data_IF_796660091619
#
_entry.id   IF_796660091619
#
_cell.length_a   1.000
_cell.length_b   1.000
_cell.length_c   1.000
_cell.angle_alpha   90.00
_cell.angle_beta   90.00
_cell.angle_gamma   90.00
#
_symmetry.space_group_name_H-M   'P 1'
#
loop_
_entity.id
_entity.type
_entity.pdbx_description
1 polymer ?
#
# COMPACT_ATOMS: atom_id res chain seq x y z
N UNK A 1 10.02 -27.76 -45.89
CA UNK A 1 10.39 -27.83 -44.46
C UNK A 1 9.17 -26.98 -44.26
N UNK A 2 7.86 -27.56 -43.14
CA UNK A 2 7.06 -25.96 -43.06
C UNK A 2 7.63 -25.90 -41.36
N UNK A 3 8.00 -24.95 -41.37
CA UNK A 3 8.01 -24.13 -39.73
C UNK A 3 6.73 -24.07 -39.18
N UNK A 4 6.00 -24.79 -38.18
CA UNK A 4 4.88 -24.99 -37.99
C UNK A 4 5.00 -23.51 -36.42
N UNK A 5 4.59 -22.17 -36.65
CA UNK A 5 5.15 -21.34 -36.04
C UNK A 5 4.11 -21.46 -34.97
N UNK A 6 4.64 -22.55 -33.69
CA UNK A 6 3.56 -22.13 -32.23
C UNK A 6 3.05 -21.44 -31.67
N UNK A 7 2.14 -20.73 -32.44
CA UNK A 7 1.83 -19.33 -31.42
C UNK A 7 0.85 -19.59 -30.61
N UNK A 8 1.68 -19.36 -29.65
CA UNK A 8 1.14 -19.34 -28.35
C UNK A 8 0.38 -18.13 -27.85
N UNK A 9 -1.00 -18.52 -27.52
CA UNK A 9 -1.63 -17.58 -27.24
C UNK A 9 -0.71 -15.99 -27.06
N UNK A 10 -0.58 -14.68 -27.72
CA UNK A 10 0.27 -14.03 -27.11
C UNK A 10 -1.11 -13.14 -26.05
N UNK A 11 -0.67 -13.67 -24.57
CA UNK A 11 -1.35 -12.67 -23.75
C UNK A 11 -1.07 -11.31 -23.73
N UNK A 12 -2.07 -10.25 -23.57
CA UNK A 12 -1.49 -9.30 -23.93
C UNK A 12 -0.78 -8.35 -22.51
N UNK A 13 0.53 -8.12 -23.16
CA UNK A 13 1.61 -8.15 -22.43
C UNK A 13 1.18 -6.39 -21.67
N UNK A 14 0.72 -6.45 -20.20
CA UNK A 14 0.21 -5.20 -19.71
C UNK A 14 1.38 -4.02 -19.50
N UNK A 15 0.75 -2.80 -20.02
CA UNK A 15 1.11 -1.36 -19.57
C UNK A 15 2.68 -1.52 -18.77
N UNK A 16 3.72 -1.07 -19.50
CA UNK A 16 4.60 -1.39 -18.89
C UNK A 16 5.07 -0.58 -17.29
N UNK A 17 4.02 0.86 -17.09
CA UNK A 17 3.65 1.22 -16.18
C UNK A 17 2.93 0.49 -14.85
N UNK A 18 2.42 -0.60 -15.20
CA UNK A 18 2.02 -1.49 -14.37
C UNK A 18 2.96 -2.66 -14.41
N UNK A 19 3.69 -3.16 -14.91
CA UNK A 19 4.79 -3.93 -15.11
C UNK A 19 5.82 -3.97 -13.91
N UNK A 20 5.91 -2.66 -13.88
CA UNK A 20 6.88 -2.43 -12.54
C UNK A 20 6.32 -1.59 -11.38
N UNK A 21 4.63 -2.01 -11.16
CA UNK A 21 3.96 -1.87 -9.89
C UNK A 21 3.56 -3.14 -9.22
N UNK A 22 3.01 -4.13 -10.42
CA UNK A 22 2.66 -5.50 -9.56
C UNK A 22 3.09 -6.80 -9.82
N UNK A 23 3.72 -6.74 -10.99
CA UNK A 23 5.04 -7.82 -10.77
C UNK A 23 5.75 -8.14 -9.62
N UNK A 24 5.49 -9.98 -9.94
CA UNK A 24 6.05 -10.05 -8.61
C UNK A 24 5.61 -11.13 -8.08
N UNK A 25 5.73 -11.72 -6.14
CA UNK A 25 5.08 -12.85 -5.72
C UNK A 25 4.26 -12.17 -4.57
N UNK A 26 3.33 -12.92 -4.57
CA UNK A 26 1.87 -11.99 -3.95
C UNK A 26 1.14 -13.31 -2.80
N UNK A 27 0.82 -13.03 -1.73
CA UNK A 27 0.44 -14.33 -0.36
C UNK A 27 -0.82 -13.82 -0.14
N UNK A 28 -1.94 -14.83 -0.66
CA UNK A 28 -3.36 -13.89 -0.02
C UNK A 28 -3.38 -14.51 1.30
N UNK A 29 -4.16 -13.41 2.15
CA UNK A 29 -4.27 -13.80 3.66
C UNK A 29 -5.13 -14.61 3.92
N UNK A 30 -6.10 -14.81 2.73
CA UNK A 30 -7.22 -15.75 3.29
C UNK A 30 -7.01 -17.48 3.47
N UNK A 31 -6.41 -17.46 1.74
CA UNK A 31 -6.38 -19.41 1.23
C UNK A 31 -4.79 -19.68 1.83
N UNK A 32 -3.84 -18.68 1.99
CA UNK A 32 -2.71 -19.02 1.79
C UNK A 32 -1.75 -19.23 0.54
N UNK A 33 -2.36 -18.88 -0.01
CA UNK A 33 -2.87 -18.88 -1.60
C UNK A 33 -0.92 -17.91 -2.58
N UNK A 34 -0.24 -18.47 -3.13
CA UNK A 34 1.29 -17.73 -3.09
C UNK A 34 0.77 -17.64 -4.74
N UNK A 35 0.49 -16.36 -4.85
CA UNK A 35 0.47 -15.97 -6.75
C UNK A 35 1.94 -15.52 -7.53
N UNK A 36 1.71 -15.72 -8.69
CA UNK A 36 2.88 -14.66 -8.89
C UNK A 36 2.56 -14.11 -10.38
N UNK A 37 2.57 -12.53 -10.92
CA UNK A 37 2.52 -11.79 -11.39
C UNK A 37 3.69 -11.53 -12.38
N UNK A 38 3.34 -12.21 -13.77
CA UNK A 38 4.08 -11.76 -14.92
C UNK A 38 4.28 -11.07 -15.28
N UNK A 39 5.75 -10.76 -16.37
CA UNK A 39 5.25 -9.46 -17.24
C UNK A 39 4.51 -9.55 -19.12
N UNK A 40 4.82 -10.88 -18.62
CA UNK A 40 3.90 -11.97 -19.86
C UNK A 40 2.18 -11.70 -19.79
N UNK A 41 1.38 -11.00 -18.79
CA UNK A 41 -0.01 -11.09 -18.80
C UNK A 41 -0.14 -12.04 -17.85
N UNK A 42 0.71 -12.96 -17.69
CA UNK A 42 -0.08 -14.19 -17.11
C UNK A 42 -0.25 -14.02 -15.43
N UNK A 43 -1.04 -14.59 -14.71
CA UNK A 43 -1.05 -14.48 -13.28
C UNK A 43 -1.34 -15.93 -13.07
N UNK A 44 -0.06 -16.61 -12.34
CA UNK A 44 0.23 -18.13 -11.66
C UNK A 44 -0.51 -18.03 -10.41
N UNK A 45 -0.77 -19.15 -10.13
CA UNK A 45 -1.36 -19.31 -8.66
C UNK A 45 -0.50 -20.91 -8.15
N UNK A 46 -0.29 -20.99 -7.09
CA UNK A 46 0.31 -22.05 -6.49
C UNK A 46 -0.03 -22.36 -4.85
N UNK A 47 0.66 -23.68 -4.06
CA UNK A 47 0.29 -23.66 -2.61
C UNK A 47 -0.84 -24.30 -2.16
N UNK A 48 -1.88 -24.61 -3.06
CA UNK A 48 -3.25 -24.68 -2.74
C UNK A 48 -4.08 -25.19 -4.11
N UNK A 49 -4.93 -26.23 -3.88
CA UNK A 49 -5.57 -26.93 -4.76
C UNK A 49 -6.86 -26.09 -5.48
N UNK A 50 -7.04 -25.57 -5.04
CA UNK A 50 -8.45 -24.46 -5.57
C UNK A 50 -7.68 -23.14 -6.32
N UNK A 51 -6.38 -23.34 -6.37
CA UNK A 51 -5.81 -22.51 -7.34
C UNK A 51 -6.22 -22.48 -9.11
N UNK A 52 -6.44 -21.32 -9.45
CA UNK A 52 -6.54 -21.52 -10.87
C UNK A 52 -5.93 -20.25 -11.68
N UNK A 53 -5.19 -20.73 -12.54
CA UNK A 53 -4.30 -19.31 -13.31
C UNK A 53 -5.17 -18.70 -14.28
N UNK A 54 -4.59 -17.54 -14.52
CA UNK A 54 -5.23 -17.17 -15.27
C UNK A 54 -4.34 -15.56 -16.07
N UNK A 55 -5.08 -14.49 -16.50
CA UNK A 55 -4.14 -13.54 -16.80
C UNK A 55 -4.43 -12.37 -16.13
N UNK A 56 -3.82 -11.28 -16.35
CA UNK A 56 -3.85 -9.95 -15.47
C UNK A 56 -3.61 -8.71 -16.63
N UNK A 57 -4.65 -7.32 -16.79
CA UNK A 57 -3.83 -6.41 -17.37
C UNK A 57 -4.33 -5.12 -15.96
N UNK A 58 -3.90 -4.37 -16.26
CA UNK A 58 -4.10 -2.92 -15.53
C UNK A 58 -4.70 -1.44 -16.01
N UNK A 59 -5.48 -0.71 -15.34
CA UNK A 59 -5.45 0.69 -15.17
C UNK A 59 -4.72 1.46 -13.49
N UNK A 60 -3.64 1.97 -13.80
CA UNK A 60 -3.68 2.90 -13.05
C UNK A 60 -2.56 2.26 -11.74
N UNK A 61 -3.67 1.77 -10.67
CA UNK A 61 -3.29 1.15 -9.17
C UNK A 61 -4.14 0.00 -9.05
N UNK A 62 -5.36 -0.13 -10.27
CA UNK A 62 -6.17 -1.51 -10.64
C UNK A 62 -5.46 -2.83 -11.40
N UNK A 63 -5.01 -3.74 -10.57
CA UNK A 63 -5.03 -5.00 -11.59
C UNK A 63 -6.13 -5.90 -11.60
N UNK A 64 -6.64 -5.78 -12.63
CA UNK A 64 -7.70 -7.18 -13.47
C UNK A 64 -6.90 -8.45 -13.51
N UNK A 65 -7.71 -9.27 -12.79
CA UNK A 65 -7.16 -10.69 -12.82
C UNK A 65 -8.37 -11.53 -13.60
N UNK A 66 -7.99 -12.44 -14.46
CA UNK A 66 -9.37 -12.54 -15.03
C UNK A 66 -8.41 -14.14 -15.51
N UNK A 67 -9.83 -15.23 -15.20
CA UNK A 67 -9.68 -16.78 -15.59
C UNK A 67 -10.54 -17.38 -15.77
N UNK A 68 -10.72 -19.00 -16.26
CA UNK A 68 -12.34 -19.51 -16.31
C UNK A 68 -13.21 -19.61 -15.55
N UNK A 69 -13.25 -19.13 -14.10
CA UNK A 69 -14.12 -18.43 -12.88
C UNK A 69 -14.48 -17.20 -12.92
N UNK A 70 -14.12 -15.94 -13.64
CA UNK A 70 -14.41 -14.85 -13.86
C UNK A 70 -13.47 -13.83 -13.80
N UNK A 71 -13.75 -12.95 -13.07
CA UNK A 71 -12.84 -11.91 -13.10
C UNK A 71 -12.86 -10.43 -12.02
N UNK A 72 -11.91 -10.20 -11.56
CA UNK A 72 -11.63 -9.62 -10.39
C UNK A 72 -10.92 -8.24 -10.57
N UNK A 73 -11.20 -7.37 -10.18
CA UNK A 73 -10.15 -6.11 -9.51
C UNK A 73 -9.47 -5.63 -8.37
N UNK A 74 -8.56 -6.06 -8.20
CA UNK A 74 -7.29 -5.82 -7.01
C UNK A 74 -6.84 -4.26 -7.15
N UNK A 75 -7.37 -3.73 -6.24
CA UNK A 75 -6.86 -2.12 -5.86
C UNK A 75 -5.19 -2.37 -5.40
N UNK A 76 -4.29 -1.76 -5.55
CA UNK A 76 -2.82 -1.72 -4.84
C UNK A 76 -3.51 -0.62 -3.97
N UNK A 77 -2.65 -0.98 -2.33
CA UNK A 77 -2.90 0.44 -1.80
C UNK A 77 -1.26 1.12 -1.91
N UNK A 78 -1.19 2.40 -1.41
CA UNK A 78 -0.32 3.42 -1.66
C UNK A 78 0.93 3.06 -1.10
N UNK A 79 1.05 2.28 0.27
CA UNK A 79 2.75 1.45 0.20
C UNK A 79 3.07 0.44 -0.65
N UNK A 80 2.33 -0.11 -1.68
CA UNK A 80 2.86 -0.99 -2.55
C UNK A 80 2.80 -2.48 -2.06
N UNK A 81 2.45 -2.52 -1.05
CA UNK A 81 2.76 -3.89 0.02
C UNK A 81 1.61 -5.06 -0.13
N UNK A 82 0.27 -4.00 -0.21
CA UNK A 82 -0.78 -4.68 -0.40
C UNK A 82 -1.55 -4.33 -1.47
N UNK A 83 -2.38 -5.64 -1.86
CA UNK A 83 -3.48 -5.30 -2.67
C UNK A 83 -4.90 -6.27 -2.76
N UNK A 84 -6.02 -5.56 -2.51
CA UNK A 84 -7.16 -6.15 -2.42
C UNK A 84 -8.71 -5.94 -3.19
N UNK A 85 -9.30 -7.15 -3.29
CA UNK A 85 -10.45 -7.16 -4.34
C UNK A 85 -11.43 -7.63 -3.19
N UNK A 86 -12.63 -6.77 -2.79
CA UNK A 86 -13.98 -7.38 -1.80
C UNK A 86 -13.07 -8.09 -0.61
N UNK A 87 -13.17 -9.17 -0.01
CA UNK A 87 -13.00 -9.79 0.92
C UNK A 87 -11.53 -10.58 0.86
N UNK A 88 -10.72 -10.14 -0.82
CA UNK A 88 -9.37 -10.99 -0.30
C UNK A 88 -8.29 -9.88 0.09
N UNK A 89 -7.37 -10.04 0.22
CA UNK A 89 -5.94 -9.51 0.58
C UNK A 89 -4.65 -10.21 0.30
N UNK A 90 -4.23 -9.39 -0.72
CA UNK A 90 -2.55 -10.15 -1.29
C UNK A 90 -1.81 -9.61 -0.69
N UNK A 91 -0.63 -10.13 0.19
CA UNK A 91 0.66 -9.43 0.38
C UNK A 91 1.67 -9.65 -0.61
N UNK A 92 2.44 -8.77 -0.79
CA UNK A 92 3.78 -8.55 -1.65
C UNK A 92 4.71 -9.36 -0.86
N UNK A 93 5.48 -10.58 -1.30
CA UNK A 93 6.32 -11.46 -0.69
C UNK A 93 7.94 -10.51 -1.50
N UNK A 94 9.12 -10.51 -0.57
CA UNK A 94 10.04 -9.43 -0.75
C UNK A 94 9.87 -8.16 -1.11
N UNK A 95 10.38 -7.74 -1.42
CA UNK A 95 11.02 -5.79 -1.76
C UNK A 95 9.70 -5.36 -2.25
N UNK A 96 9.36 -4.35 -1.93
CA UNK A 96 7.79 -3.44 -2.71
C UNK A 96 9.02 -2.13 -3.28
N UNK A 97 8.75 -2.21 -4.96
CA UNK A 97 9.35 -1.58 -5.83
C UNK A 97 9.02 0.15 -5.43
N UNK A 98 9.88 0.93 -5.67
CA UNK A 98 9.91 2.15 -5.83
C UNK A 98 8.73 2.74 -6.14
N UNK A 99 8.78 1.88 -7.87
CA UNK A 99 7.31 2.42 -8.39
C UNK A 99 6.10 1.56 -8.01
N UNK A 100 5.55 0.82 -7.14
CA UNK A 100 4.56 0.56 -6.40
C UNK A 100 4.06 1.32 -5.41
N UNK A 101 5.21 2.61 -4.91
CA UNK A 101 4.79 3.17 -3.65
C UNK A 101 3.74 4.55 -4.58
N UNK A 102 2.86 4.56 -4.15
CA UNK A 102 2.10 5.88 -4.57
C UNK A 102 3.38 7.18 -3.74
N UNK A 103 3.55 8.65 -4.08
CA UNK A 103 3.80 9.35 -3.23
C UNK A 103 2.77 9.53 -2.17
N UNK A 104 3.30 9.37 -1.26
CA UNK A 104 2.87 10.05 0.02
C UNK A 104 2.46 11.40 -0.24
N UNK A 105 0.74 11.50 -0.04
CA UNK A 105 0.65 12.82 -0.29
C UNK A 105 2.22 13.70 1.07
N UNK A 106 3.00 14.47 0.30
CA UNK A 106 3.92 15.65 1.17
C UNK A 106 2.66 16.14 2.00
N UNK A 107 2.95 16.21 3.55
CA UNK A 107 2.30 17.42 3.95
C UNK A 107 2.50 18.61 2.87
N UNK A 108 1.03 19.35 2.83
CA UNK A 108 1.21 20.53 1.89
C UNK A 108 1.62 21.38 2.12
N UNK A 109 3.36 21.84 2.00
CA UNK A 109 3.45 23.09 2.64
C UNK A 109 2.54 24.00 2.76
N UNK A 110 1.76 23.93 3.96
CA UNK A 110 0.55 24.93 4.30
C UNK A 110 1.52 26.49 4.09
N UNK A 111 1.24 27.08 2.98
CA UNK A 111 0.89 28.46 2.31
C UNK A 111 0.26 28.50 3.06
N UNK A 112 0.39 29.75 4.03
CA UNK A 112 -0.74 29.88 5.05
C UNK A 112 -1.52 31.11 4.35
N UNK A 113 -2.80 30.57 4.21
CA UNK A 113 -3.76 31.10 3.67
C UNK A 113 -5.15 31.30 4.54
N UNK A 114 -4.83 32.35 4.96
CA UNK A 114 -5.72 33.23 6.08
C UNK A 114 -7.08 32.91 6.10
N UNK A 115 -8.12 32.36 7.46
CA UNK A 115 -9.17 33.13 7.18
C UNK A 115 -10.57 31.86 7.04
N UNK A 116 -10.72 30.64 8.04
CA UNK A 116 -12.06 30.67 8.33
C UNK A 116 -12.41 30.29 9.47
N UNK A 117 -13.73 30.91 10.52
CA UNK A 117 -14.02 30.72 11.74
C UNK A 117 -14.31 29.33 12.27
N UNK A 118 -13.33 29.20 13.40
CA UNK A 118 -13.38 27.32 14.09
C UNK A 118 -15.12 27.79 14.56
N UNK A 119 -16.25 26.89 13.99
CA UNK A 119 -17.26 26.34 15.22
C UNK A 119 -16.87 26.13 15.89
N UNK A 120 -17.47 26.36 17.37
CA UNK A 120 -16.99 26.25 18.94
C UNK A 120 -17.62 24.76 19.36
N UNK A 121 -18.62 24.18 18.60
CA UNK A 121 -19.47 23.22 18.73
C UNK A 121 -18.99 21.44 19.55
N UNK A 122 -18.08 21.21 18.80
CA UNK A 122 -16.99 19.65 18.72
C UNK A 122 -16.55 19.74 20.04
N UNK A 123 -16.99 18.56 21.40
CA UNK A 123 -16.12 18.56 22.31
C UNK A 123 -15.23 17.65 22.40
N UNK A 124 -15.21 16.72 21.40
CA UNK A 124 -14.51 15.76 21.36
C UNK A 124 -13.60 16.39 20.53
N UNK A 125 -13.44 17.47 20.09
CA UNK A 125 -12.22 18.17 19.42
C UNK A 125 -11.38 19.10 19.95
N UNK A 126 -12.08 19.47 20.94
CA UNK A 126 -11.57 20.00 22.13
C UNK A 126 -10.48 19.16 23.31
N UNK A 127 -11.69 17.91 23.74
CA UNK A 127 -10.51 16.75 24.09
C UNK A 127 -9.68 16.58 23.75
N UNK A 128 -9.39 16.44 22.42
CA UNK A 128 -8.03 15.90 21.69
C UNK A 128 -7.11 16.72 21.74
N UNK A 129 -7.24 18.06 21.58
CA UNK A 129 -6.52 19.01 21.57
C UNK A 129 -6.14 19.53 23.07
N UNK A 130 -6.43 19.62 24.03
CA UNK A 130 -6.14 19.57 25.35
C UNK A 130 -5.15 18.23 25.72
N UNK A 131 -5.68 16.91 25.24
CA UNK A 131 -4.64 15.58 25.55
C UNK A 131 -3.11 15.96 24.54
N UNK A 132 -3.36 16.34 23.51
CA UNK A 132 -2.29 16.55 22.78
C UNK A 132 -1.21 17.69 22.99
N UNK A 133 -1.65 18.85 23.78
CA UNK A 133 -1.39 20.08 24.49
C UNK A 133 -0.26 19.31 25.67
N UNK A 134 -0.92 18.88 26.52
CA UNK A 134 -0.78 18.25 28.03
C UNK A 134 -0.05 17.15 27.93
N UNK A 135 0.31 16.23 26.70
CA UNK A 135 1.35 15.34 26.34
C UNK A 135 2.51 15.85 26.01
N UNK A 136 2.86 17.37 25.07
CA UNK A 136 3.76 17.67 24.55
C UNK A 136 3.54 19.27 25.11
N UNK A 137 4.04 19.73 26.08
CA UNK A 137 4.35 21.15 26.87
C UNK A 137 4.99 21.60 25.91
N UNK A 138 5.48 22.59 25.19
CA UNK A 138 6.20 23.21 24.08
C UNK A 138 6.66 24.39 25.07
N UNK A 139 7.92 24.21 25.45
CA UNK A 139 8.50 25.81 25.88
C UNK A 139 8.28 27.00 24.79
N UNK A 140 7.73 28.04 25.13
CA UNK A 140 7.52 28.84 24.37
C UNK A 140 9.13 30.04 24.17
N UNK A 141 9.89 29.59 24.55
CA UNK A 141 11.24 30.87 24.96
C UNK A 141 12.25 29.84 23.93
N UNK A 142 12.50 28.49 23.21
CA UNK A 142 13.65 28.05 22.59
C UNK A 142 13.11 27.89 20.96
N UNK A 143 13.01 28.24 19.79
CA UNK A 143 13.77 27.97 18.86
C UNK A 143 12.67 26.82 17.91
N UNK A 144 11.66 27.81 17.34
CA UNK A 144 10.70 26.92 16.60
C UNK A 144 11.24 25.84 16.08
N UNK A 145 12.01 25.02 15.90
CA UNK A 145 12.14 24.29 14.88
C UNK A 145 12.65 22.41 15.41
N UNK A 146 12.92 22.59 17.00
CA UNK A 146 13.16 20.99 17.72
C UNK A 146 12.13 20.73 18.56
N UNK A 147 11.07 19.92 18.18
CA UNK A 147 10.15 19.44 18.87
C UNK A 147 11.25 18.18 19.63
N UNK A 148 12.00 17.57 20.32
CA UNK A 148 12.55 16.24 20.25
C UNK A 148 11.66 15.51 21.13
N UNK A 149 11.06 14.58 20.75
CA UNK A 149 10.65 13.55 21.17
C UNK A 149 11.79 13.06 22.90
N UNK A 150 10.80 12.95 23.77
CA UNK A 150 11.43 11.93 24.80
C UNK A 150 11.81 10.69 24.33
N UNK A 151 12.81 10.45 24.73
CA UNK A 151 13.38 9.26 24.51
C UNK A 151 12.72 8.27 25.62
N UNK A 152 12.29 7.42 25.44
CA UNK A 152 11.44 6.36 26.62
C UNK A 152 12.62 5.59 27.73
N UNK A 153 13.17 6.52 28.68
CA UNK A 153 14.36 6.05 29.97
C UNK A 153 13.46 4.69 30.59
N UNK A 154 14.06 4.03 30.15
CA UNK A 154 13.97 2.25 30.50
C UNK A 154 15.38 2.19 30.97
N UNK A 155 15.42 2.12 32.58
CA UNK A 155 16.46 1.76 33.84
C UNK A 155 15.81 1.95 34.89
N UNK A 156 14.97 1.34 35.70
CA UNK A 156 14.96 1.35 37.45
C UNK A 156 16.51 1.44 37.66
N UNK A 157 16.35 2.39 38.78
CA UNK A 157 17.02 1.79 40.14
C UNK A 157 18.19 1.49 40.21
N UNK A 158 18.92 2.49 40.78
CA UNK A 158 19.56 2.02 41.71
C UNK A 158 20.15 3.19 42.94
N UNK A 159 19.74 2.85 44.18
CA UNK A 159 19.64 3.60 45.73
C UNK A 159 19.73 2.14 46.66
N UNK A 160 21.26 2.84 47.25
CA UNK A 160 21.23 1.67 48.20
C UNK A 160 22.97 1.73 48.28
#
# INVERSE_FOLDING_TARGET
MLLALMASPAFAAPPASCASKFVGEWRHSGSGNRGSVLRDGRALCSEHPACVQGTWTCSGNVLTYTNSLGSWNYTLAPGGRTMSTGTAVSTRIGPVPASARSAAPTPSAQSPSSDHPVNPGNPVLLWMIDKVQKTFPCDPKTDKYKCRPRSPEGSLGSRG
#
